data_IF_370439264154
#
_entry.id   IF_370439264154
#
_cell.length_a   1.000
_cell.length_b   1.000
_cell.length_c   1.000
_cell.angle_alpha   90.00
_cell.angle_beta   90.00
_cell.angle_gamma   90.00
#
_symmetry.space_group_name_H-M   'P 1'
#
loop_
_entity.id
_entity.type
_entity.pdbx_description
1 polymer ?
#
# COMPACT_ATOMS: atom_id res chain seq x y z
N UNK A 1 9.34 3.50 -0.54
CA UNK A 1 8.11 3.70 0.16
C UNK A 1 8.78 4.04 1.57
N UNK A 2 8.19 4.90 2.48
CA UNK A 2 8.34 5.31 3.44
C UNK A 2 7.54 4.30 4.66
N UNK A 3 8.06 3.11 5.81
CA UNK A 3 7.36 2.04 5.83
C UNK A 3 6.93 2.13 7.23
N UNK A 4 7.12 3.97 7.85
CA UNK A 4 7.04 4.06 9.41
C UNK A 4 6.59 6.37 9.45
N UNK A 5 5.03 6.05 9.47
CA UNK A 5 5.02 7.34 10.03
C UNK A 5 4.74 7.37 11.40
N UNK A 6 5.47 9.10 11.42
CA UNK A 6 5.58 9.58 12.87
C UNK A 6 4.19 11.03 13.08
N UNK A 7 3.63 10.91 13.71
CA UNK A 7 2.59 11.65 14.04
C UNK A 7 3.01 12.47 15.67
N UNK A 8 2.82 13.96 15.42
CA UNK A 8 2.45 14.46 16.64
C UNK A 8 1.33 14.93 17.04
N UNK A 9 0.76 14.82 18.19
CA UNK A 9 -0.62 15.49 18.35
C UNK A 9 -0.58 15.96 20.08
N UNK A 10 -1.34 17.36 20.09
CA UNK A 10 -1.47 17.50 21.62
C UNK A 10 -2.50 16.72 22.34
N UNK A 11 -2.46 16.84 23.59
CA UNK A 11 -3.56 16.24 24.29
C UNK A 11 -3.86 17.22 25.02
N UNK A 12 -2.77 18.12 25.97
CA UNK A 12 -3.02 19.14 27.14
C UNK A 12 -2.31 20.45 26.25
N UNK A 13 -2.17 21.60 27.62
CA UNK A 13 -1.34 23.06 27.00
C UNK A 13 -0.10 22.32 27.37
N UNK A 14 0.60 22.50 26.45
CA UNK A 14 2.38 21.71 26.50
C UNK A 14 2.45 20.15 26.83
N UNK A 15 1.16 19.47 26.46
CA UNK A 15 1.89 18.13 26.68
C UNK A 15 1.56 17.30 25.01
N UNK A 16 2.44 17.13 24.74
CA UNK A 16 2.63 16.14 23.00
C UNK A 16 2.83 14.93 23.12
N UNK A 17 2.32 13.94 21.95
CA UNK A 17 2.53 12.92 21.75
C UNK A 17 2.73 12.48 20.93
N UNK A 18 3.97 11.37 20.69
CA UNK A 18 4.33 11.09 19.24
C UNK A 18 3.94 9.85 19.28
N UNK A 19 2.97 9.48 18.12
CA UNK A 19 2.31 8.39 17.27
C UNK A 19 3.02 7.63 16.30
N UNK A 20 3.63 6.64 16.61
CA UNK A 20 4.27 5.97 15.21
C UNK A 20 3.65 4.76 15.20
N UNK A 21 3.15 4.50 13.23
CA UNK A 21 2.80 3.28 12.53
C UNK A 21 3.78 2.24 11.66
N UNK A 22 4.00 1.59 11.99
CA UNK A 22 4.91 0.71 10.72
C UNK A 22 3.31 0.34 9.50
N UNK A 23 3.58 0.86 8.38
CA UNK A 23 2.97 0.27 7.00
C UNK A 23 3.42 -1.18 7.10
N UNK A 24 2.49 -2.09 7.29
CA UNK A 24 2.76 -3.69 6.73
C UNK A 24 2.74 -3.96 4.85
N UNK A 25 3.29 -4.06 3.95
CA UNK A 25 2.96 -4.16 2.55
C UNK A 25 2.26 -5.31 2.42
N UNK A 26 0.96 -5.06 2.50
CA UNK A 26 0.20 -6.46 2.06
C UNK A 26 0.05 -6.48 0.78
N UNK A 27 0.82 -7.85 0.66
CA UNK A 27 0.72 -8.19 -1.06
C UNK A 27 -0.82 -8.40 -1.38
N UNK A 28 -1.40 -7.46 -1.70
CA UNK A 28 -2.85 -7.58 -2.40
C UNK A 28 -2.78 -8.56 -3.90
N UNK A 29 -3.00 -9.66 -4.10
CA UNK A 29 -2.85 -10.12 -5.38
C UNK A 29 -4.13 -9.61 -6.32
N UNK A 30 -3.47 -8.48 -6.54
CA UNK A 30 -4.54 -7.98 -7.64
C UNK A 30 -3.55 -7.64 -8.98
N UNK A 31 -3.18 -9.02 -9.61
CA UNK A 31 -1.90 -9.10 -10.49
C UNK A 31 -2.70 -10.14 -11.03
N UNK A 32 -4.18 -9.79 -11.29
CA UNK A 32 -4.95 -10.68 -12.07
C UNK A 32 -4.07 -10.37 -13.95
N UNK A 33 -3.54 -11.11 -14.46
CA UNK A 33 -2.66 -11.04 -16.17
C UNK A 33 -3.70 -10.43 -17.01
N UNK A 34 -3.58 -8.74 -16.96
CA UNK A 34 -4.52 -8.17 -18.10
C UNK A 34 -3.36 -8.36 -19.65
N UNK A 35 -3.49 -9.79 -19.84
CA UNK A 35 -2.69 -9.98 -21.06
C UNK A 35 -3.41 -11.74 -21.74
N UNK A 36 -4.56 -11.31 -22.01
CA UNK A 36 -4.91 -12.88 -22.93
C UNK A 36 -6.14 -12.06 -23.90
N UNK A 37 -5.76 -11.03 -24.87
CA UNK A 37 -6.17 -11.08 -26.04
C UNK A 37 -5.48 -11.27 -27.01
N UNK A 38 -4.74 -12.11 -27.23
CA UNK A 38 -3.47 -12.33 -28.35
C UNK A 38 -3.39 -13.73 -28.47
N UNK A 39 -4.40 -14.24 -28.42
CA UNK A 39 -4.42 -16.02 -29.72
C UNK A 39 -5.81 -16.32 -30.18
N UNK A 40 -6.36 -15.77 -31.35
CA UNK A 40 -7.20 -16.12 -31.89
C UNK A 40 -6.55 -15.76 -33.71
N UNK A 41 -6.06 -16.63 -34.13
CA UNK A 41 -5.63 -17.02 -35.44
C UNK A 41 -4.41 -17.89 -35.43
N UNK A 42 -4.69 -19.06 -35.21
CA UNK A 42 -3.82 -20.25 -36.06
C UNK A 42 -4.74 -21.70 -36.76
N UNK A 43 -5.14 -20.90 -37.57
CA UNK A 43 -6.13 -22.65 -38.38
C UNK A 43 -5.10 -23.19 -38.82
N UNK A 44 -5.50 -24.69 -38.89
CA UNK A 44 -5.59 -25.62 -40.05
C UNK A 44 -7.10 -25.95 -39.48
#
# INVERSE_FOLDING_TARGET
MADTLYGVTMQEHGISKIVSVKFQETEREEDAPRGAYGQAGRLP
#
